data_IF_504300918384
#
_entry.id   IF_504300918384
#
_cell.length_a   1.000
_cell.length_b   1.000
_cell.length_c   1.000
_cell.angle_alpha   90.00
_cell.angle_beta   90.00
_cell.angle_gamma   90.00
#
_symmetry.space_group_name_H-M   'P 1'
#
loop_
_entity.id
_entity.type
_entity.pdbx_description
1 polymer ?
#
# COMPACT_ATOMS: atom_id res chain seq x y z
N UNK A 1 46.30 -59.96 6.46
CA UNK A 1 45.17 -60.24 5.21
C UNK A 1 44.31 -59.16 5.57
N UNK A 2 43.80 -58.05 4.71
CA UNK A 2 43.29 -56.88 5.06
C UNK A 2 41.83 -56.62 5.59
N UNK A 3 41.95 -55.78 6.66
CA UNK A 3 40.55 -55.31 7.01
C UNK A 3 39.87 -54.71 6.38
N UNK A 4 38.72 -54.43 5.19
CA UNK A 4 37.76 -53.80 4.75
C UNK A 4 36.93 -53.20 5.53
N UNK A 5 37.34 -51.79 5.32
CA UNK A 5 36.37 -50.41 5.95
C UNK A 5 35.51 -49.83 4.60
N UNK A 6 34.17 -50.33 4.68
CA UNK A 6 33.17 -49.79 3.66
C UNK A 6 32.68 -48.17 4.42
N UNK A 7 33.21 -47.04 3.87
CA UNK A 7 32.51 -45.93 4.09
C UNK A 7 31.17 -45.74 3.63
N UNK A 8 30.15 -44.99 4.34
CA UNK A 8 29.08 -44.76 3.54
C UNK A 8 29.06 -43.46 3.68
N UNK A 9 28.83 -42.81 2.44
CA UNK A 9 28.91 -41.50 2.34
C UNK A 9 27.28 -41.49 1.88
N UNK A 10 26.59 -40.41 2.75
CA UNK A 10 24.94 -40.00 3.06
C UNK A 10 25.46 -38.92 2.29
N UNK A 11 24.71 -38.69 1.18
CA UNK A 11 24.64 -38.06 0.46
C UNK A 11 23.27 -36.93 0.78
N UNK A 12 22.68 -36.62 1.28
CA UNK A 12 21.62 -35.98 2.14
C UNK A 12 21.37 -34.67 0.86
N UNK A 13 20.68 -35.05 -0.20
CA UNK A 13 20.06 -33.95 -1.51
C UNK A 13 18.95 -33.58 -0.92
N UNK A 14 19.11 -32.24 0.32
CA UNK A 14 18.45 -31.98 0.27
C UNK A 14 17.51 -30.98 -0.90
N UNK A 15 15.97 -31.09 -0.83
CA UNK A 15 15.13 -30.01 -2.11
C UNK A 15 15.86 -28.66 -1.81
N UNK A 16 16.84 -28.55 -2.61
CA UNK A 16 16.72 -26.72 -2.40
C UNK A 16 15.26 -26.25 -3.32
N UNK A 17 14.16 -26.09 -2.70
CA UNK A 17 13.49 -25.35 -2.88
C UNK A 17 14.40 -23.60 -3.49
N UNK A 18 14.65 -23.38 -4.79
CA UNK A 18 14.65 -22.23 -5.18
C UNK A 18 13.43 -21.34 -5.12
N UNK A 19 13.31 -20.86 -3.91
CA UNK A 19 12.32 -19.28 -3.80
C UNK A 19 13.03 -18.69 -4.49
N UNK A 20 12.00 -18.67 -6.03
CA UNK A 20 12.30 -16.90 -6.78
C UNK A 20 12.39 -15.97 -5.69
N UNK A 21 13.64 -15.74 -5.89
CA UNK A 21 13.19 -14.27 -5.19
C UNK A 21 12.51 -13.38 -5.33
N UNK A 22 11.35 -12.89 -4.60
CA UNK A 22 10.55 -12.17 -4.48
C UNK A 22 11.18 -11.18 -4.16
N UNK A 23 10.72 -9.69 -4.41
CA UNK A 23 10.87 -8.32 -4.21
C UNK A 23 11.42 -8.40 -2.34
N UNK A 24 11.83 -7.20 -2.01
CA UNK A 24 12.26 -7.46 -0.55
C UNK A 24 10.75 -6.90 -0.09
N UNK A 25 10.01 -6.66 -0.76
CA UNK A 25 8.47 -6.47 0.38
C UNK A 25 7.63 -7.29 0.43
N UNK A 26 6.70 -7.17 1.23
CA UNK A 26 5.51 -8.43 1.55
C UNK A 26 5.11 -8.63 0.38
N UNK A 27 4.97 -9.93 0.51
CA UNK A 27 3.93 -10.55 -1.06
C UNK A 27 2.58 -10.33 -0.75
N UNK A 28 1.70 -10.62 -1.48
CA UNK A 28 0.15 -10.63 -1.96
C UNK A 28 -0.29 -11.13 -0.87
N UNK A 29 -1.83 -10.73 -0.80
CA UNK A 29 -2.76 -10.80 0.62
C UNK A 29 -2.77 -12.49 0.77
N UNK A 30 -2.54 -13.08 1.79
CA UNK A 30 -2.60 -14.48 1.94
C UNK A 30 -1.87 -15.69 2.42
N UNK A 31 -0.79 -14.58 1.32
CA UNK A 31 0.47 -15.15 1.09
C UNK A 31 1.65 -14.92 2.25
N UNK A 32 2.55 -16.33 2.47
CA UNK A 32 3.27 -16.36 4.04
C UNK A 32 4.23 -15.21 3.95
N UNK A 33 4.33 -14.36 4.87
CA UNK A 33 4.87 -12.91 5.21
C UNK A 33 3.77 -11.93 4.52
N UNK A 34 3.00 -11.90 4.12
CA UNK A 34 2.22 -10.83 3.53
C UNK A 34 1.55 -9.78 5.22
N UNK A 35 1.65 -8.29 4.89
CA UNK A 35 1.36 -7.20 6.11
C UNK A 35 0.11 -7.09 5.29
N UNK A 36 -1.21 -7.03 4.71
CA UNK A 36 -2.15 -7.55 4.03
C UNK A 36 -3.19 -7.31 5.57
N UNK A 37 -3.85 -6.27 5.53
CA UNK A 37 -4.72 -6.37 6.58
C UNK A 37 -6.52 -6.33 5.90
N UNK A 38 -6.95 -7.33 6.59
CA UNK A 38 -8.63 -7.75 6.41
C UNK A 38 -9.07 -6.27 6.55
N UNK A 39 -10.30 -5.85 5.27
CA UNK A 39 -11.04 -5.07 5.90
C UNK A 39 -12.00 -5.38 7.14
N UNK A 40 -12.27 -6.91 7.30
CA UNK A 40 -13.23 -7.35 8.51
C UNK A 40 -12.22 -7.40 9.80
N UNK A 41 -10.34 -7.28 9.87
CA UNK A 41 -9.98 -6.93 11.04
C UNK A 41 -10.63 -6.68 12.20
N UNK A 42 -10.95 -6.83 13.77
CA UNK A 42 -11.31 -6.58 14.24
C UNK A 42 -10.70 -5.10 15.19
N UNK A 43 -9.04 -4.51 14.70
CA UNK A 43 -8.51 -3.53 15.61
C UNK A 43 -8.86 -2.64 14.45
N UNK A 44 -9.66 -2.65 13.41
CA UNK A 44 -10.23 -1.49 12.25
C UNK A 44 -11.28 -0.95 13.57
N UNK A 45 -11.44 -0.23 14.83
CA UNK A 45 -12.21 0.23 15.22
C UNK A 45 -12.44 1.84 14.92
N UNK A 46 -12.37 2.72 13.84
CA UNK A 46 -13.01 3.66 13.11
C UNK A 46 -12.12 3.73 11.81
N UNK A 47 -13.02 4.55 11.14
CA UNK A 47 -12.92 5.30 9.91
C UNK A 47 -13.06 6.39 10.01
N UNK A 48 -12.41 7.54 8.41
CA UNK A 48 -12.73 8.29 7.77
C UNK A 48 -14.20 8.86 8.38
N UNK A 49 -14.73 9.59 8.29
CA UNK A 49 -15.81 9.79 8.79
C UNK A 49 -16.16 11.77 7.83
N UNK A 50 -15.61 12.15 7.43
CA UNK A 50 -15.33 13.48 6.45
C UNK A 50 -14.48 13.34 5.51
N UNK A 51 -14.44 14.13 4.53
CA UNK A 51 -13.47 14.74 3.72
C UNK A 51 -13.37 15.92 2.96
N UNK A 52 -12.36 16.37 2.60
CA UNK A 52 -11.50 17.67 1.75
C UNK A 52 -11.05 17.03 0.83
N UNK A 53 -10.67 18.44 -0.09
CA UNK A 53 -9.82 19.28 -0.74
C UNK A 53 -9.43 17.25 -2.18
N UNK A 54 -10.69 17.07 -2.16
CA UNK A 54 -11.18 16.61 -3.40
C UNK A 54 -10.78 16.85 -4.76
N UNK A 55 -9.63 16.00 -5.59
CA UNK A 55 -9.13 16.99 -6.84
C UNK A 55 -9.47 15.56 -7.83
N UNK A 56 -10.28 15.40 -9.09
CA UNK A 56 -10.36 14.39 -10.16
C UNK A 56 -9.39 14.69 -10.81
N UNK A 57 -8.22 13.99 -10.97
CA UNK A 57 -7.45 13.57 -12.04
C UNK A 57 -8.24 13.56 -13.23
N UNK A 58 -7.24 13.10 -14.60
CA UNK A 58 -7.59 12.91 -15.97
C UNK A 58 -8.47 11.48 -15.77
N UNK A 59 -9.36 11.09 -17.04
CA UNK A 59 -9.88 10.10 -16.84
C UNK A 59 -10.72 9.34 -15.99
N UNK A 60 -11.50 10.17 -15.48
CA UNK A 60 -12.60 9.97 -14.58
C UNK A 60 -13.79 10.29 -14.78
N UNK A 61 -14.72 9.53 -15.04
CA UNK A 61 -16.20 9.29 -15.29
C UNK A 61 -16.98 10.67 -14.25
N UNK A 62 -17.98 11.37 -14.62
CA UNK A 62 -18.35 12.25 -13.45
C UNK A 62 -19.08 11.29 -12.72
N UNK A 63 -19.88 10.07 -12.25
CA UNK A 63 -20.60 9.34 -12.14
C UNK A 63 -19.31 8.66 -11.03
N UNK A 64 -18.65 8.82 -10.99
CA UNK A 64 -16.76 8.45 -9.97
C UNK A 64 -16.65 8.99 -8.82
N UNK A 65 -16.95 10.15 -9.22
CA UNK A 65 -16.60 11.84 -8.58
C UNK A 65 -17.82 11.71 -7.37
N UNK A 66 -17.40 10.89 -6.86
CA UNK A 66 -18.33 10.59 -5.36
C UNK A 66 -17.39 10.20 -4.10
N UNK A 67 -16.85 11.37 -3.52
CA UNK A 67 -15.92 11.47 -2.56
C UNK A 67 -16.49 10.68 -0.99
N UNK A 68 -17.67 11.03 -0.99
CA UNK A 68 -17.98 10.55 0.26
C UNK A 68 -18.34 9.49 0.17
N UNK A 69 -18.25 8.12 -0.86
CA UNK A 69 -18.29 6.84 -0.83
C UNK A 69 -16.45 6.54 -0.42
N UNK A 70 -15.94 7.59 0.09
CA UNK A 70 -14.65 7.26 0.50
C UNK A 70 -14.80 7.01 2.18
N UNK A 71 -15.66 7.67 2.91
CA UNK A 71 -16.01 7.44 3.99
C UNK A 71 -16.98 6.19 4.33
N UNK A 72 -16.56 5.90 5.70
CA UNK A 72 -17.30 4.54 6.80
C UNK A 72 -16.27 3.36 5.90
N UNK A 73 -16.39 2.21 6.47
CA UNK A 73 -16.19 0.76 6.25
C UNK A 73 -16.01 0.76 4.96
N UNK A 74 -14.68 0.42 4.37
CA UNK A 74 -14.68 -0.45 3.35
C UNK A 74 -15.43 -1.69 2.74
N UNK A 75 -16.06 -1.06 1.85
CA UNK A 75 -17.20 -2.54 1.25
C UNK A 75 -16.14 -4.17 0.62
N UNK A 76 -14.89 -3.69 0.14
CA UNK A 76 -14.14 -4.24 -0.37
C UNK A 76 -14.90 -4.44 -1.97
N UNK A 77 -15.44 -3.74 -2.73
CA UNK A 77 -16.17 -3.82 -4.04
C UNK A 77 -15.64 -2.61 -4.90
N UNK A 78 -15.51 -2.77 -6.25
CA UNK A 78 -15.38 -1.79 -7.08
C UNK A 78 -16.39 -0.68 -7.73
N UNK A 79 -17.66 -1.18 -6.73
CA UNK A 79 -18.79 0.20 -6.93
C UNK A 79 -18.84 0.85 -5.81
N UNK A 80 -18.39 1.04 -4.74
CA UNK A 80 -18.75 1.79 -3.50
C UNK A 80 -16.97 2.34 -3.36
N UNK A 81 -16.72 3.49 -4.25
CA UNK A 81 -15.61 3.99 -4.29
C UNK A 81 -15.59 5.46 -4.55
N UNK A 82 -14.49 6.33 -4.29
CA UNK A 82 -14.28 7.44 -5.06
C UNK A 82 -13.34 7.20 -5.96
N UNK A 83 -12.98 7.18 -7.42
CA UNK A 83 -11.69 7.52 -8.03
C UNK A 83 -11.02 8.33 -8.30
N UNK A 84 -9.99 8.50 -7.88
CA UNK A 84 -9.01 9.10 -7.97
C UNK A 84 -8.69 9.83 -9.65
N UNK A 85 -8.13 8.84 -10.29
CA UNK A 85 -7.58 8.50 -11.66
C UNK A 85 -6.76 9.25 -11.65
N UNK A 86 -6.04 9.64 -12.88
CA UNK A 86 -4.19 9.84 -13.32
C UNK A 86 -4.25 11.57 -12.56
N UNK A 87 -3.33 10.89 -11.11
CA UNK A 87 -2.72 12.31 -10.60
C UNK A 87 -3.70 13.25 -9.98
N UNK A 88 -5.07 12.54 -9.72
CA UNK A 88 -6.01 13.32 -8.48
C UNK A 88 -5.49 13.12 -7.17
N UNK A 89 -6.53 13.18 -5.93
CA UNK A 89 -6.30 13.51 -5.10
C UNK A 89 -7.18 13.49 -4.11
N UNK A 90 -7.11 12.68 -2.81
CA UNK A 90 -8.59 13.23 -1.77
C UNK A 90 -8.03 13.09 -0.39
N UNK A 91 -8.14 14.52 0.23
CA UNK A 91 -7.70 13.72 1.91
C UNK A 91 -9.40 13.81 2.45
N UNK A 92 -9.25 12.55 3.19
CA UNK A 92 -10.12 11.92 4.34
C UNK A 92 -9.20 12.23 5.78
N UNK A 93 -10.91 12.72 6.49
CA UNK A 93 -10.59 13.58 7.64
C UNK A 93 -10.78 12.59 8.58
N UNK A 94 -10.75 12.73 10.06
CA UNK A 94 -10.98 12.32 11.17
C UNK A 94 -11.08 12.93 12.49
N UNK A 95 -12.36 12.74 12.68
CA UNK A 95 -13.07 13.64 14.11
C UNK A 95 -12.47 13.27 15.21
N UNK A 96 -12.43 12.08 15.43
CA UNK A 96 -10.93 10.99 16.38
C UNK A 96 -9.80 11.28 15.76
N UNK A 97 -8.65 11.64 16.34
CA UNK A 97 -7.28 11.56 16.03
C UNK A 97 -6.73 10.15 16.19
N UNK A 98 -5.73 10.10 14.68
CA UNK A 98 -4.99 8.81 14.59
C UNK A 98 -4.22 9.09 16.09
N UNK A 99 -3.47 8.12 16.42
CA UNK A 99 -2.36 8.30 17.34
C UNK A 99 -1.01 6.94 16.92
N UNK A 100 0.05 7.41 17.76
CA UNK A 100 0.83 6.65 17.26
C UNK A 100 1.06 5.79 18.46
N UNK A 101 0.99 4.17 17.78
CA UNK A 101 1.15 3.44 19.19
C UNK A 101 1.57 2.39 18.23
N UNK A 102 2.28 1.45 19.22
CA UNK A 102 2.49 0.03 18.79
C UNK A 102 2.56 -0.76 17.07
N UNK A 103 3.41 -0.41 16.21
CA UNK A 103 3.15 -1.06 15.15
C UNK A 103 2.01 0.03 14.17
N UNK A 104 1.41 -1.16 13.52
CA UNK A 104 0.51 -0.31 12.31
C UNK A 104 -1.00 0.87 13.08
N UNK A 105 -0.82 1.84 12.80
CA UNK A 105 -2.10 2.75 13.21
C UNK A 105 -3.27 3.04 12.31
N UNK A 106 -2.96 3.33 11.11
CA UNK A 106 -4.11 3.28 9.94
C UNK A 106 -3.77 1.66 8.79
N UNK A 107 -4.83 1.92 8.06
CA UNK A 107 -4.67 1.41 7.24
C UNK A 107 -5.49 1.77 5.62
N UNK A 108 -4.95 2.01 4.53
CA UNK A 108 -5.84 2.55 3.47
C UNK A 108 -6.38 1.48 2.18
N UNK A 109 -7.77 1.19 2.11
CA UNK A 109 -8.29 0.31 1.08
C UNK A 109 -8.55 0.82 -0.07
N UNK A 110 -8.31 0.05 -1.15
CA UNK A 110 -8.14 0.20 -2.66
C UNK A 110 -9.14 -1.05 -3.75
N UNK A 111 -9.48 -0.82 -4.60
CA UNK A 111 -10.38 -1.54 -5.17
C UNK A 111 -9.54 -2.17 -6.13
N UNK A 112 -8.22 -2.66 -6.41
CA UNK A 112 -7.75 -3.39 -6.78
C UNK A 112 -8.02 -5.27 -7.35
N UNK A 113 -8.58 -5.55 -8.36
CA UNK A 113 -9.36 -6.80 -8.70
C UNK A 113 -8.69 -7.82 -8.56
N UNK A 114 -7.49 -8.01 -8.51
CA UNK A 114 -6.68 -8.90 -8.52
C UNK A 114 -5.30 -8.56 -7.73
N UNK A 115 -4.58 -9.33 -7.10
CA UNK A 115 -3.27 -9.37 -6.61
C UNK A 115 -2.00 -8.98 -7.51
N UNK A 116 -2.08 -8.12 -8.45
CA UNK A 116 -1.08 -7.38 -8.95
C UNK A 116 -1.46 -6.86 -10.39
N UNK A 117 -2.49 -6.32 -10.05
CA UNK A 117 -3.22 -4.91 -11.06
C UNK A 117 -3.26 -3.89 -9.77
N UNK A 118 -2.08 -3.28 -9.91
CA UNK A 118 -2.07 -2.48 -8.38
C UNK A 118 -1.68 -1.11 -9.11
N UNK A 119 -2.90 -0.21 -8.83
CA UNK A 119 -2.85 1.50 -8.94
C UNK A 119 -2.69 1.83 -7.75
N UNK A 120 -1.26 2.23 -8.08
CA UNK A 120 -0.35 2.39 -6.72
C UNK A 120 -0.91 4.27 -6.55
N UNK A 121 -0.56 4.63 -5.18
CA UNK A 121 -0.70 5.94 -4.22
C UNK A 121 -0.13 6.55 -3.34
N UNK A 122 0.53 7.62 -3.56
CA UNK A 122 1.21 8.14 -2.37
C UNK A 122 0.08 8.60 -0.60
N UNK A 123 0.89 8.31 0.46
CA UNK A 123 0.04 8.52 1.25
C UNK A 123 1.04 9.46 2.35
N UNK A 124 -0.10 10.28 2.64
CA UNK A 124 0.56 11.78 3.25
C UNK A 124 -0.32 11.35 4.59
N UNK A 125 0.32 12.19 5.59
CA UNK A 125 -0.74 12.91 6.75
C UNK A 125 -0.59 14.18 7.22
N UNK A 126 -1.21 14.55 8.13
CA UNK A 126 -1.16 15.93 8.87
C UNK A 126 -2.02 16.11 10.05
N UNK A 127 -1.23 16.88 11.11
CA UNK A 127 -1.93 17.14 12.44
C UNK A 127 -3.00 18.53 12.07
N UNK A 128 -2.59 19.13 11.38
CA UNK A 128 -3.03 20.39 11.08
C UNK A 128 -3.97 20.87 9.87
N UNK A 129 -3.97 19.64 9.19
CA UNK A 129 -4.93 20.04 7.25
C UNK A 129 -3.92 20.93 6.18
N UNK A 130 -2.62 21.72 6.82
CA UNK A 130 -2.44 22.56 6.46
C UNK A 130 -0.95 22.00 5.74
N UNK A 131 -0.24 21.29 6.46
CA UNK A 131 1.59 20.44 6.31
C UNK A 131 1.28 19.30 6.16
N UNK A 132 1.68 18.75 4.84
CA UNK A 132 1.15 17.27 4.75
C UNK A 132 2.81 16.42 4.64
N UNK A 133 3.25 14.83 4.98
CA UNK A 133 4.07 14.67 5.22
C UNK A 133 4.02 13.18 5.00
N UNK A 134 4.71 12.77 3.84
CA UNK A 134 4.92 11.39 3.18
C UNK A 134 5.53 10.56 3.71
N UNK A 135 4.78 9.08 3.76
CA UNK A 135 5.46 8.04 3.91
C UNK A 135 6.36 7.72 3.33
N UNK A 136 7.53 6.86 3.67
CA UNK A 136 8.53 6.34 2.40
C UNK A 136 7.66 5.56 1.07
N UNK A 137 8.05 5.38 0.01
CA UNK A 137 7.74 4.63 -0.57
C UNK A 137 8.94 4.43 -1.68
N UNK A 138 7.99 2.61 -2.06
CA UNK A 138 9.98 2.20 -2.67
C UNK A 138 9.54 1.63 -4.07
N UNK A 139 9.65 1.62 -5.47
CA UNK A 139 9.45 0.60 -6.47
C UNK A 139 10.92 -0.34 -7.08
N UNK A 140 10.43 -1.36 -7.10
CA UNK A 140 11.49 -2.28 -8.00
C UNK A 140 10.65 -2.58 -9.46
N UNK A 141 9.60 -2.18 -9.51
CA UNK A 141 9.16 -2.75 -11.08
C UNK A 141 9.68 -1.91 -12.30
N UNK A 142 10.36 -2.84 -13.23
CA UNK A 142 11.83 -2.67 -13.40
C UNK A 142 11.42 -1.67 -15.29
N UNK A 143 10.21 -2.08 -15.50
CA UNK A 143 9.91 -2.19 -16.88
C UNK A 143 8.07 -1.26 -16.69
N UNK A 144 8.02 -0.41 -17.95
CA UNK A 144 6.61 0.51 -18.29
C UNK A 144 5.34 -0.62 -18.06
N UNK A 145 4.28 -0.52 -17.18
CA UNK A 145 3.18 -1.49 -17.08
C UNK A 145 2.46 -0.64 -18.01
N UNK A 146 1.66 -1.50 -18.56
CA UNK A 146 0.31 -1.16 -19.93
C UNK A 146 -0.77 -1.08 -18.92
N UNK A 147 -1.67 -0.76 -19.79
CA UNK A 147 -2.99 -0.40 -18.69
C UNK A 147 -3.80 -1.55 -18.08
N UNK A 148 -3.80 -2.71 -18.45
CA UNK A 148 -4.08 -3.93 -17.84
C UNK A 148 -2.57 -4.88 -17.64
N UNK A 149 -1.63 -4.44 -17.42
CA UNK A 149 -0.07 -5.16 -16.94
C UNK A 149 -0.40 -5.43 -15.19
N UNK A 150 0.68 -5.88 -14.76
CA UNK A 150 0.57 -6.02 -13.44
C UNK A 150 2.00 -5.67 -12.76
N UNK A 151 1.93 -5.32 -11.29
CA UNK A 151 2.94 -4.86 -10.47
C UNK A 151 3.13 -6.10 -9.88
N UNK A 152 4.35 -6.54 -9.31
CA UNK A 152 4.66 -7.73 -8.48
C UNK A 152 4.40 -6.79 -7.23
N UNK A 153 3.29 -7.52 -5.70
CA UNK A 153 3.18 -6.72 -4.76
C UNK A 153 5.13 -6.89 -3.94
N UNK A 154 5.53 -7.84 -4.28
CA UNK A 154 7.08 -8.01 -3.44
C UNK A 154 7.80 -6.95 -3.97
N UNK A 155 7.89 -6.46 -5.13
CA UNK A 155 8.40 -5.01 -5.87
C UNK A 155 8.20 -3.94 -5.23
N UNK A 156 7.33 -3.66 -4.63
CA UNK A 156 6.30 -2.29 -4.15
C UNK A 156 6.44 -2.22 -2.62
N UNK A 157 6.53 -1.19 -1.76
CA UNK A 157 6.09 -0.50 -0.48
C UNK A 157 5.57 0.63 -0.55
N UNK A 158 4.57 1.10 0.72
CA UNK A 158 4.50 2.18 0.94
C UNK A 158 3.59 3.23 0.29
N UNK A 159 2.76 1.80 -0.31
CA UNK A 159 1.34 2.84 -1.02
C UNK A 159 0.50 2.26 -0.76
N UNK A 160 -0.37 2.98 -1.16
CA UNK A 160 -2.15 2.79 -0.82
C UNK A 160 -2.65 1.63 -1.20
N UNK A 161 -2.61 1.21 -2.69
CA UNK A 161 -2.80 0.37 -3.47
C UNK A 161 -2.12 -0.73 -3.46
N UNK A 162 -1.15 -1.48 -2.32
CA UNK A 162 -0.45 -2.49 -2.65
C UNK A 162 -2.04 -4.13 -2.63
N UNK A 163 -2.52 -4.13 -2.34
CA UNK A 163 -3.33 -5.11 -1.87
C UNK A 163 -4.61 -5.22 -2.80
N UNK A 164 -5.24 -6.30 -3.19
CA UNK A 164 -6.63 -6.50 -3.79
C UNK A 164 -8.07 -5.79 -2.68
N UNK A 165 -8.68 -5.85 -3.63
CA UNK A 165 -9.84 -5.13 -2.82
C UNK A 165 -10.28 -6.22 -1.67
N UNK A 166 -10.59 -6.08 -0.56
CA UNK A 166 -10.61 -6.91 0.68
C UNK A 166 -9.55 -6.60 1.46
N UNK A 167 -8.39 -6.47 1.47
CA UNK A 167 -7.64 -6.48 2.25
C UNK A 167 -6.79 -4.64 1.83
N UNK A 168 -5.88 -3.90 2.87
CA UNK A 168 -5.55 -2.92 2.87
C UNK A 168 -4.28 -2.69 3.32
N UNK A 169 -3.95 -1.76 3.03
CA UNK A 169 -2.22 -1.43 3.17
C UNK A 169 -1.44 -0.62 4.20
N UNK A 170 -1.06 -1.22 5.53
CA UNK A 170 -1.00 -0.63 6.80
C UNK A 170 0.04 0.49 6.74
N UNK A 171 -0.07 0.94 7.50
CA UNK A 171 0.83 2.29 7.58
C UNK A 171 1.17 2.81 9.50
N UNK A 172 2.74 2.69 9.68
CA UNK A 172 3.07 2.83 11.13
C UNK A 172 3.66 4.84 11.61
N UNK A 173 2.97 5.20 11.87
CA UNK A 173 2.91 6.78 12.41
C UNK A 173 4.73 7.06 13.23
N UNK A 174 5.01 5.91 13.60
CA UNK A 174 6.54 5.98 14.33
C UNK A 174 7.41 6.60 13.20
N UNK A 175 7.15 5.63 11.78
CA UNK A 175 8.33 6.54 10.65
C UNK A 175 8.41 7.56 10.57
N UNK A 176 7.30 8.55 10.88
CA UNK A 176 7.20 9.72 10.62
C UNK A 176 7.87 10.85 12.42
N UNK A 177 8.15 9.83 13.22
CA UNK A 177 8.71 10.68 13.94
C UNK A 177 9.67 11.33 14.49
N UNK A 178 9.84 12.58 14.97
CA UNK A 178 10.55 13.72 14.90
C UNK A 178 10.43 14.89 13.84
N UNK A 179 9.54 14.74 12.74
CA UNK A 179 9.35 15.82 11.79
C UNK A 179 8.74 16.94 12.32
N UNK A 180 9.23 17.95 12.04
CA UNK A 180 8.62 19.36 12.69
C UNK A 180 7.61 19.95 11.87
N UNK A 181 6.89 20.03 13.00
CA UNK A 181 4.97 20.68 12.36
C UNK A 181 4.55 19.01 12.09
N UNK A 182 4.62 18.10 12.75
CA UNK A 182 3.75 16.78 12.51
C UNK A 182 3.50 16.64 14.08
N UNK A 183 2.29 15.89 14.20
CA UNK A 183 2.10 15.95 15.67
C UNK A 183 1.51 14.11 15.66
N UNK A 184 2.66 13.56 15.54
CA UNK A 184 2.04 12.05 15.66
C UNK A 184 1.26 11.59 16.35
N UNK A 185 0.68 12.24 17.48
CA UNK A 185 -0.38 11.62 18.28
C UNK A 185 -2.05 12.39 17.88
N UNK A 186 -1.65 13.16 17.18
CA UNK A 186 -2.52 14.03 16.41
C UNK A 186 -3.17 14.03 15.00
N UNK A 187 -2.71 12.77 14.40
CA UNK A 187 -3.06 12.70 13.03
C UNK A 187 -4.73 12.54 12.48
N UNK A 188 -5.27 14.01 11.85
CA UNK A 188 -6.63 14.42 11.87
C UNK A 188 -6.55 14.28 10.35
N UNK A 189 -6.09 14.00 9.03
CA UNK A 189 -5.85 14.27 7.80
C UNK A 189 -4.98 13.19 6.94
N UNK A 190 -5.63 12.26 6.37
CA UNK A 190 -4.84 11.55 5.53
C UNK A 190 -5.12 11.89 4.28
N UNK A 191 -3.92 12.64 3.28
CA UNK A 191 -4.44 12.48 1.94
C UNK A 191 -3.35 11.34 1.11
N UNK A 192 -4.71 10.86 0.34
CA UNK A 192 -4.25 9.66 -0.77
C UNK A 192 -3.47 10.70 -2.42
N UNK A 193 -2.76 10.75 -2.57
CA UNK A 193 -2.24 11.34 -4.25
C UNK A 193 -2.02 10.04 -5.13
N UNK A 194 -2.80 9.98 -6.33
CA UNK A 194 -2.86 9.20 -7.61
C UNK A 194 -1.72 9.18 -7.78
N UNK A 195 -0.81 8.22 -8.39
CA UNK A 195 0.34 8.00 -9.68
C UNK A 195 0.32 7.58 -10.48
N UNK A 196 0.42 8.44 -11.27
CA UNK A 196 0.03 8.13 -12.89
C UNK A 196 0.89 6.81 -13.75
N UNK A 197 1.69 6.47 -13.01
CA UNK A 197 2.43 4.73 -13.71
C UNK A 197 3.19 5.02 -14.49
N UNK A 198 3.43 6.11 -15.35
CA UNK A 198 4.44 6.51 -16.74
C UNK A 198 5.99 6.82 -16.41
N UNK A 199 6.41 6.65 -15.11
CA UNK A 199 7.63 6.82 -15.04
C UNK A 199 7.62 8.67 -14.80
N UNK A 200 6.82 9.09 -14.84
CA UNK A 200 6.63 10.78 -14.08
C UNK A 200 6.86 10.99 -13.00
N UNK A 201 6.65 10.20 -12.36
CA UNK A 201 6.27 9.98 -11.00
C UNK A 201 7.68 9.37 -10.16
N UNK A 202 8.38 9.72 -8.87
CA UNK A 202 9.63 8.87 -8.52
C UNK A 202 9.05 8.35 -7.23
N UNK A 203 9.50 7.48 -6.70
CA UNK A 203 10.28 6.48 -5.71
C UNK A 203 10.46 7.73 -4.28
N UNK A 204 10.61 7.25 -2.77
CA UNK A 204 11.42 7.99 -1.93
C UNK A 204 12.98 8.03 -2.64
N UNK A 205 13.53 7.28 -3.16
CA UNK A 205 15.03 7.19 -3.88
C UNK A 205 15.27 7.70 -5.50
N UNK A 206 14.10 8.36 -5.88
CA UNK A 206 14.33 9.20 -7.08
C UNK A 206 14.17 8.22 -8.21
N UNK A 207 13.63 6.61 -8.16
CA UNK A 207 13.79 6.19 -9.47
C UNK A 207 12.09 5.88 -9.56
N UNK A 208 11.62 5.65 -11.04
CA UNK A 208 10.61 6.20 -11.76
C UNK A 208 9.59 4.90 -11.15
N UNK A 209 8.28 4.75 -11.42
CA UNK A 209 6.96 4.66 -10.30
C UNK A 209 6.59 3.98 -11.79
N UNK A 210 5.95 3.00 -11.88
CA UNK A 210 5.25 2.15 -12.86
C UNK A 210 4.75 1.36 -12.59
N UNK A 211 2.80 1.62 -12.77
CA UNK A 211 1.89 0.88 -12.44
C UNK A 211 0.82 1.41 -13.93
N UNK A 212 -0.37 0.44 -13.77
CA UNK A 212 -0.98 0.83 -15.24
C UNK A 212 -1.91 1.68 -15.54
#
# INVERSE_FOLDING_TARGET
MNTAIKSFVLVMIGNLNLVAAAGPYAPAAGQVGSTAISRDDPNIIAWADNWCDYIAGAYVDTQWQTPEKALGAAEGTSYDIVCLGRGGQITLTFSTPIANGPGWDFVTFENSVNDTFLELGYVEVSSNGVNFFRFDSYSQTADVVGPYGMVDPTDVSGYCSKYRQGFGSPFDLDELVGIEELDVSEVTHIRIVDIVGDGTYTDTDGYPIYDP
#
